data_IF_554420591135
#
_entry.id   IF_554420591135
#
_cell.length_a   1.000
_cell.length_b   1.000
_cell.length_c   1.000
_cell.angle_alpha   90.00
_cell.angle_beta   90.00
_cell.angle_gamma   90.00
#
_symmetry.space_group_name_H-M   'P 1'
#
loop_
_entity.id
_entity.type
_entity.pdbx_description
1 polymer ?
#
# COMPACT_ATOMS: atom_id res chain seq x y z
N UNK A 1 27.15 -23.41 -40.79
CA UNK A 1 26.89 -22.21 -40.90
C UNK A 1 26.06 -22.17 -39.19
N UNK A 2 26.75 -21.10 -38.59
CA UNK A 2 26.38 -20.89 -37.00
C UNK A 2 25.57 -19.93 -37.16
N UNK A 3 24.68 -19.95 -36.93
CA UNK A 3 23.14 -19.43 -36.49
C UNK A 3 23.63 -18.62 -35.26
N UNK A 4 24.29 -17.20 -35.11
CA UNK A 4 24.47 -16.36 -33.91
C UNK A 4 22.83 -16.07 -33.51
N UNK A 5 22.09 -16.83 -32.47
CA UNK A 5 21.29 -16.36 -31.87
C UNK A 5 21.56 -14.75 -30.98
N UNK A 6 20.79 -13.87 -31.49
CA UNK A 6 21.19 -12.88 -31.05
C UNK A 6 20.08 -13.06 -29.96
N UNK A 7 20.47 -12.72 -28.25
CA UNK A 7 19.83 -13.02 -26.87
C UNK A 7 18.61 -11.54 -27.32
N UNK A 8 17.48 -12.37 -27.25
CA UNK A 8 16.30 -11.19 -27.04
C UNK A 8 16.48 -10.62 -25.67
N UNK A 9 17.07 -9.25 -25.86
CA UNK A 9 16.74 -7.84 -25.18
C UNK A 9 15.64 -7.92 -24.57
N UNK A 10 15.16 -8.33 -23.49
CA UNK A 10 14.29 -8.08 -22.09
C UNK A 10 13.38 -6.66 -22.14
N UNK A 11 12.44 -6.28 -22.14
CA UNK A 11 11.74 -5.18 -22.44
C UNK A 11 11.79 -4.65 -20.82
N UNK A 12 12.22 -3.47 -20.79
CA UNK A 12 12.05 -3.06 -18.58
C UNK A 12 10.51 -3.11 -19.11
N UNK A 13 9.66 -3.79 -17.83
CA UNK A 13 9.05 -3.03 -17.46
C UNK A 13 8.62 -2.59 -15.99
N UNK A 14 8.69 -1.26 -15.55
CA UNK A 14 8.54 -0.98 -14.43
C UNK A 14 6.73 -0.52 -13.40
N UNK A 15 6.93 -1.05 -12.80
CA UNK A 15 5.62 -0.75 -11.89
C UNK A 15 5.92 -0.28 -10.52
N UNK A 16 5.30 0.95 -10.34
CA UNK A 16 5.23 1.75 -9.31
C UNK A 16 4.03 1.52 -8.41
N UNK A 17 3.97 1.10 -8.01
CA UNK A 17 3.13 0.80 -6.31
C UNK A 17 3.15 -1.09 -5.99
N UNK A 18 3.29 -1.38 -5.29
CA UNK A 18 3.27 -2.46 -4.53
C UNK A 18 2.39 -2.80 -3.83
N UNK A 19 1.01 -2.44 -3.81
CA UNK A 19 -0.05 -2.58 -3.58
C UNK A 19 -1.10 -3.74 -3.79
N UNK A 20 -1.80 -4.12 -3.29
CA UNK A 20 -2.95 -5.38 -4.26
C UNK A 20 -3.63 -4.97 -5.52
N UNK A 21 -3.24 -3.55 -6.18
CA UNK A 21 -3.49 -3.71 -7.49
C UNK A 21 -2.29 -4.30 -8.39
N UNK A 22 -0.78 -3.24 -7.78
CA UNK A 22 0.41 -3.77 -8.82
C UNK A 22 1.02 -5.14 -8.47
N UNK A 23 0.04 -5.70 -6.93
CA UNK A 23 0.50 -7.16 -6.92
C UNK A 23 -0.28 -8.17 -7.95
N UNK A 24 -1.56 -7.90 -8.02
CA UNK A 24 -2.32 -8.78 -8.81
C UNK A 24 -2.38 -8.47 -10.45
N UNK A 25 -1.58 -7.06 -11.04
CA UNK A 25 -0.73 -7.12 -12.24
C UNK A 25 0.37 -7.94 -12.53
N UNK A 26 1.16 -8.37 -11.65
CA UNK A 26 2.28 -8.99 -11.67
C UNK A 26 1.85 -10.68 -11.32
N UNK A 27 1.06 -10.79 -10.83
CA UNK A 27 0.24 -12.48 -11.05
C UNK A 27 0.13 -12.59 -12.27
N UNK A 28 -1.03 -12.31 -13.15
CA UNK A 28 -1.70 -11.56 -14.10
C UNK A 28 -0.18 -11.89 -15.19
N UNK A 29 0.92 -11.13 -15.11
CA UNK A 29 1.64 -11.33 -16.28
C UNK A 29 2.78 -12.49 -16.12
N UNK A 30 2.84 -12.83 -14.63
CA UNK A 30 3.28 -14.43 -14.59
C UNK A 30 2.43 -15.72 -15.50
N UNK A 31 1.00 -15.53 -14.85
CA UNK A 31 -0.38 -16.37 -15.57
C UNK A 31 0.08 -16.41 -17.29
N UNK A 32 0.20 -15.47 -17.75
CA UNK A 32 0.52 -15.20 -19.06
C UNK A 32 1.75 -15.05 -20.08
N UNK A 33 2.48 -15.75 -18.87
CA UNK A 33 4.01 -16.09 -19.36
C UNK A 33 4.49 -14.94 -19.77
N UNK A 34 4.38 -13.69 -19.81
CA UNK A 34 4.85 -12.43 -20.14
C UNK A 34 6.16 -12.04 -19.43
N UNK A 35 6.81 -12.58 -18.57
CA UNK A 35 8.51 -12.75 -17.68
C UNK A 35 9.22 -13.10 -18.63
N UNK A 36 8.55 -14.30 -19.95
CA UNK A 36 9.53 -14.13 -21.46
C UNK A 36 9.76 -13.34 -22.31
N UNK A 37 9.13 -11.96 -21.89
CA UNK A 37 9.18 -10.81 -22.93
C UNK A 37 9.44 -9.63 -21.70
N UNK A 38 9.21 -9.21 -20.63
CA UNK A 38 9.70 -8.30 -19.63
C UNK A 38 10.46 -8.90 -18.64
N UNK A 39 11.42 -7.68 -18.76
CA UNK A 39 12.38 -7.45 -17.26
C UNK A 39 11.41 -6.73 -15.97
N UNK A 40 11.12 -7.37 -15.34
CA UNK A 40 9.44 -6.82 -14.17
C UNK A 40 10.50 -6.13 -13.22
N UNK A 41 10.32 -4.83 -12.82
CA UNK A 41 10.77 -4.11 -11.21
C UNK A 41 9.18 -3.56 -11.13
N UNK A 42 9.22 -4.14 -9.76
CA UNK A 42 8.27 -3.04 -9.41
C UNK A 42 9.18 -2.47 -7.84
N UNK A 43 8.61 -0.91 -7.52
CA UNK A 43 8.47 -0.27 -6.60
C UNK A 43 7.54 -0.56 -5.93
N UNK A 44 7.87 -0.34 -4.53
CA UNK A 44 6.57 -0.05 -3.69
C UNK A 44 7.57 1.07 -2.08
N UNK A 45 6.70 1.77 -1.74
CA UNK A 45 7.26 2.79 -0.81
C UNK A 45 7.40 2.02 0.97
N UNK A 46 6.35 1.09 1.20
CA UNK A 46 6.53 0.19 2.25
C UNK A 46 7.58 -0.59 2.04
N UNK A 47 7.98 -1.43 3.26
CA UNK A 47 8.38 -2.33 3.37
C UNK A 47 7.94 -3.69 3.25
N UNK A 48 7.13 -3.95 3.28
CA UNK A 48 6.43 -4.74 3.62
C UNK A 48 6.25 -5.30 1.74
N UNK A 49 5.84 -6.78 1.63
CA UNK A 49 4.86 -7.37 0.53
C UNK A 49 3.50 -7.03 0.22
N UNK A 50 3.10 -6.87 -0.80
CA UNK A 50 1.74 -6.72 -0.66
C UNK A 50 0.94 -7.45 -0.04
N UNK A 51 -0.22 -6.69 0.61
CA UNK A 51 -1.00 -7.50 1.43
C UNK A 51 -2.55 -6.88 1.42
N UNK A 52 -3.15 -7.28 1.94
CA UNK A 52 -4.92 -7.51 1.89
C UNK A 52 -4.95 -6.20 3.14
N UNK A 53 -5.09 -5.22 1.71
CA UNK A 53 -5.72 -3.80 3.08
C UNK A 53 -7.41 -4.01 3.29
N UNK A 54 -8.02 -4.99 2.54
CA UNK A 54 -9.85 -4.83 2.79
C UNK A 54 -9.79 -5.12 4.23
N UNK A 55 -9.04 -6.56 4.87
CA UNK A 55 -8.99 -6.93 5.90
C UNK A 55 -7.85 -6.39 7.04
N UNK A 56 -7.45 -5.72 7.19
CA UNK A 56 -6.71 -4.38 7.62
C UNK A 56 -7.63 -4.30 8.93
N UNK A 57 -8.53 -4.43 8.93
CA UNK A 57 -9.38 -4.00 10.70
C UNK A 57 -8.87 -5.57 11.38
N UNK A 58 -8.89 -6.55 11.04
CA UNK A 58 -7.95 -7.77 11.60
C UNK A 58 -6.91 -8.04 12.40
N UNK A 59 -6.15 -7.02 12.04
CA UNK A 59 -4.74 -6.70 12.33
C UNK A 59 -4.92 -6.35 13.84
N UNK A 60 -6.16 -5.87 14.39
CA UNK A 60 -5.99 -5.81 15.81
C UNK A 60 -6.79 -6.57 16.45
N UNK A 61 -7.49 -7.62 15.44
CA UNK A 61 -7.80 -8.90 16.17
C UNK A 61 -7.22 -10.06 16.60
N UNK A 62 -5.90 -9.60 15.92
CA UNK A 62 -4.43 -10.66 16.00
C UNK A 62 -4.06 -11.11 15.04
N UNK A 63 -4.35 -11.15 14.18
CA UNK A 63 -3.80 -11.00 12.79
C UNK A 63 -2.13 -9.80 12.50
N UNK A 64 -1.51 -11.27 12.10
CA UNK A 64 -0.24 -10.12 11.80
C UNK A 64 -0.04 -10.14 10.58
N UNK A 65 1.55 -9.07 9.84
CA UNK A 65 1.35 -8.51 8.61
C UNK A 65 1.36 -9.78 8.06
N UNK A 66 2.33 -11.19 8.26
CA UNK A 66 2.12 -12.20 7.39
C UNK A 66 0.88 -12.94 7.05
N UNK A 67 0.16 -13.18 8.18
CA UNK A 67 -1.08 -13.57 7.70
C UNK A 67 -1.85 -12.85 6.70
N UNK A 68 -2.19 -11.48 6.53
CA UNK A 68 -2.50 -10.41 5.69
C UNK A 68 -1.48 -10.60 4.79
N UNK A 69 -0.35 -11.08 3.95
CA UNK A 69 0.14 -11.20 2.93
C UNK A 69 -0.24 -11.76 1.86
N UNK A 70 -0.61 -10.89 0.34
CA UNK A 70 -0.96 -11.57 -0.32
C UNK A 70 -0.15 -12.94 -1.10
N UNK A 71 0.81 -12.87 -0.63
CA UNK A 71 2.02 -13.65 -1.26
C UNK A 71 2.80 -14.56 -0.73
N UNK A 72 4.26 -15.03 -0.87
CA UNK A 72 4.97 -15.50 0.17
C UNK A 72 6.17 -14.91 -0.02
N UNK A 73 7.17 -15.03 1.01
CA UNK A 73 8.47 -14.27 0.99
C UNK A 73 9.30 -13.93 -0.04
N UNK A 74 9.16 -15.49 -0.73
CA UNK A 74 9.75 -15.31 -1.74
C UNK A 74 9.37 -15.46 -3.35
N UNK A 75 8.26 -14.86 -3.23
CA UNK A 75 7.38 -15.15 -4.36
C UNK A 75 7.83 -13.89 -5.41
N UNK A 76 8.16 -13.38 -5.58
CA UNK A 76 9.11 -12.47 -6.70
C UNK A 76 10.26 -12.98 -7.41
N UNK A 77 10.68 -13.21 -6.11
CA UNK A 77 12.17 -13.80 -6.75
C UNK A 77 12.11 -15.19 -7.36
N UNK A 78 11.21 -16.03 -6.97
CA UNK A 78 10.93 -17.03 -7.59
C UNK A 78 10.71 -16.99 -9.10
N UNK A 79 9.44 -15.58 -9.13
CA UNK A 79 9.08 -15.42 -10.77
C UNK A 79 10.27 -14.51 -11.46
N UNK A 80 11.93 -14.26 -11.29
CA UNK A 80 12.04 -13.38 -11.18
C UNK A 80 12.06 -12.21 -11.48
N UNK A 81 10.86 -11.66 -10.99
CA UNK A 81 10.11 -10.11 -10.73
C UNK A 81 11.34 -9.63 -9.50
N UNK A 82 11.59 -8.15 -9.95
CA UNK A 82 12.71 -7.53 -9.10
C UNK A 82 11.44 -6.83 -8.40
N UNK A 83 11.77 -6.93 -6.68
CA UNK A 83 10.80 -6.71 -5.63
C UNK A 83 11.25 -5.13 -4.98
N UNK A 84 11.56 -3.88 -4.92
CA UNK A 84 12.01 -3.12 -4.83
C UNK A 84 11.11 -2.01 -3.68
N UNK A 85 10.98 -3.38 -2.46
CA UNK A 85 10.47 -2.61 -1.34
C UNK A 85 10.82 -1.58 -0.12
N UNK A 86 10.38 -1.25 0.54
CA UNK A 86 10.59 -0.07 1.23
C UNK A 86 11.31 1.44 0.19
N UNK A 87 11.46 1.59 -1.03
CA UNK A 87 11.96 2.39 -1.84
C UNK A 87 11.03 3.60 -2.42
N UNK A 88 10.24 3.83 -2.43
CA UNK A 88 9.45 5.34 -3.26
C UNK A 88 9.98 5.67 -4.29
N UNK A 89 9.38 5.80 -5.53
CA UNK A 89 9.89 6.08 -6.61
C UNK A 89 9.18 8.03 -6.50
N UNK A 90 9.94 8.83 -6.73
CA UNK A 90 10.05 10.48 -6.57
C UNK A 90 9.41 10.82 -7.39
N UNK A 91 9.84 10.69 -8.66
CA UNK A 91 9.79 11.45 -10.10
C UNK A 91 9.42 10.42 -10.77
N UNK A 92 8.64 10.59 -12.27
CA UNK A 92 9.34 9.94 -13.63
C UNK A 92 9.47 10.82 -14.39
N UNK A 93 11.02 10.62 -14.75
CA UNK A 93 11.33 11.24 -15.85
C UNK A 93 11.09 10.70 -17.33
N UNK A 94 9.82 11.45 -17.93
CA UNK A 94 9.28 10.84 -19.32
C UNK A 94 10.38 11.18 -20.55
N UNK A 95 10.95 11.93 -20.60
CA UNK A 95 12.07 12.24 -21.40
C UNK A 95 13.28 11.18 -21.61
N UNK A 96 13.66 10.88 -20.57
CA UNK A 96 14.65 9.72 -20.26
C UNK A 96 13.85 8.18 -20.21
N UNK A 97 12.63 8.30 -20.00
CA UNK A 97 11.95 6.80 -19.83
C UNK A 97 12.40 6.44 -18.43
N UNK A 98 12.82 6.71 -17.26
CA UNK A 98 13.44 6.80 -15.75
C UNK A 98 12.38 7.22 -14.95
N UNK A 99 12.56 6.05 -13.81
CA UNK A 99 11.69 6.06 -12.63
C UNK A 99 13.17 6.69 -11.51
N UNK A 100 12.61 7.70 -10.72
CA UNK A 100 13.18 8.06 -10.03
C UNK A 100 13.27 8.07 -8.51
N UNK A 101 13.89 7.18 -7.97
CA UNK A 101 13.94 7.23 -6.48
C UNK A 101 15.07 8.06 -5.46
N UNK A 102 15.02 7.40 -3.71
CA UNK A 102 16.22 8.07 -3.44
C UNK A 102 17.35 6.69 -3.53
N UNK A 103 17.70 6.03 -4.37
CA UNK A 103 18.57 5.42 -4.33
C UNK A 103 19.65 5.16 -5.89
N UNK A 104 18.53 6.02 -6.75
CA UNK A 104 19.06 6.22 -8.18
C UNK A 104 18.12 6.20 -8.83
N UNK A 105 17.99 5.93 -10.29
CA UNK A 105 17.48 5.73 -11.36
C UNK A 105 17.37 4.16 -12.13
N UNK A 106 15.97 4.19 -12.27
CA UNK A 106 15.42 2.96 -13.04
C UNK A 106 15.02 2.83 -14.48
N UNK A 107 15.59 2.48 -15.23
CA UNK A 107 15.23 3.10 -16.74
C UNK A 107 13.62 1.77 -17.14
N UNK A 108 12.68 2.31 -17.69
CA UNK A 108 11.93 1.50 -18.44
C UNK A 108 11.54 1.93 -19.95
N UNK A 109 11.03 1.01 -20.41
CA UNK A 109 10.54 0.47 -21.62
C UNK A 109 9.24 0.57 -21.68
N UNK A 110 8.35 0.05 -20.34
CA UNK A 110 7.00 0.43 -20.08
C UNK A 110 6.67 0.92 -18.52
N UNK A 111 5.66 1.40 -18.14
CA UNK A 111 5.58 1.88 -17.20
C UNK A 111 4.19 1.71 -16.74
N UNK A 112 3.44 1.26 -15.35
CA UNK A 112 2.46 0.92 -15.03
C UNK A 112 2.64 1.54 -13.68
N UNK A 113 1.58 2.57 -13.02
CA UNK A 113 1.50 2.98 -12.34
C UNK A 113 -0.24 2.50 -11.46
N UNK A 114 0.27 2.15 -10.17
CA UNK A 114 -0.63 1.22 -9.18
C UNK A 114 -0.60 1.98 -7.78
N UNK A 115 -0.24 3.03 -8.13
CA UNK A 115 0.23 4.02 -6.49
C UNK A 115 -0.96 4.19 -5.59
N UNK A 116 -2.42 3.75 -5.77
CA UNK A 116 -3.25 3.92 -5.32
C UNK A 116 -3.23 4.88 -4.47
N UNK A 117 -4.12 5.47 -3.31
CA UNK A 117 -4.08 6.70 -2.63
C UNK A 117 -3.49 7.25 -1.41
N UNK A 118 -3.22 8.55 -0.89
CA UNK A 118 -3.03 8.91 0.51
C UNK A 118 -4.37 9.38 0.79
N UNK A 119 -4.35 8.98 2.20
CA UNK A 119 -5.04 9.50 3.33
C UNK A 119 -5.05 11.12 3.15
N UNK A 120 -6.23 11.76 2.89
CA UNK A 120 -6.90 13.23 2.98
C UNK A 120 -7.20 13.33 4.41
N UNK A 121 -6.00 13.83 4.96
CA UNK A 121 -6.11 14.53 6.52
C UNK A 121 -6.72 16.33 6.38
N UNK A 122 -7.55 16.77 6.96
CA UNK A 122 -8.10 18.13 6.49
C UNK A 122 -7.52 18.85 7.35
N UNK A 123 -7.21 20.09 7.31
CA UNK A 123 -6.34 20.80 8.16
C UNK A 123 -6.81 21.56 9.15
N UNK A 124 -7.32 20.83 10.42
CA UNK A 124 -7.96 21.27 11.52
C UNK A 124 -6.51 21.77 12.25
N UNK A 125 -7.27 23.14 12.68
CA UNK A 125 -6.53 23.85 14.00
C UNK A 125 -6.45 22.87 15.11
N UNK A 126 -5.25 23.08 15.31
CA UNK A 126 -4.82 22.32 16.96
C UNK A 126 -4.45 20.65 16.20
N UNK A 127 -4.72 19.86 15.19
CA UNK A 127 -4.11 18.78 14.33
C UNK A 127 -2.77 18.85 14.70
N UNK A 128 -1.82 19.32 14.51
CA UNK A 128 -0.45 19.66 14.44
C UNK A 128 -0.25 18.43 15.77
N UNK A 129 0.77 17.88 15.23
CA UNK A 129 1.47 17.32 16.31
C UNK A 129 1.49 15.16 16.25
N UNK A 130 2.04 14.40 16.91
CA UNK A 130 2.30 13.46 16.76
C UNK A 130 0.89 12.28 17.90
N UNK A 131 -0.20 13.25 17.94
CA UNK A 131 -1.02 12.60 18.50
C UNK A 131 -2.09 12.31 17.13
N UNK A 132 -1.63 12.87 16.07
CA UNK A 132 -2.66 12.54 14.67
C UNK A 132 -2.24 11.41 13.58
N UNK A 133 -3.10 10.24 13.70
CA UNK A 133 -2.86 8.81 12.85
C UNK A 133 -4.02 8.75 12.16
N UNK A 134 -3.37 8.52 11.02
CA UNK A 134 -4.17 7.71 9.92
C UNK A 134 -4.58 6.04 9.97
N UNK A 135 -5.18 5.28 9.26
CA UNK A 135 -5.41 4.21 9.00
C UNK A 135 -5.81 3.96 7.74
N UNK A 136 -4.29 3.27 7.34
CA UNK A 136 -3.69 2.79 6.71
C UNK A 136 -2.94 1.78 6.11
N UNK A 137 -2.36 1.78 6.46
CA UNK A 137 -0.85 0.79 6.18
C UNK A 137 -0.95 0.40 7.37
N UNK A 138 -0.29 -0.83 7.36
CA UNK A 138 0.48 -1.80 8.45
C UNK A 138 1.33 -1.23 9.40
N UNK A 139 1.95 -0.14 8.98
CA UNK A 139 2.65 0.69 9.74
C UNK A 139 1.94 2.09 10.95
N UNK A 140 1.01 2.36 10.04
CA UNK A 140 -0.25 3.55 10.59
C UNK A 140 -0.97 2.69 11.94
N UNK A 141 -1.08 1.13 11.60
CA UNK A 141 -2.07 0.34 12.58
C UNK A 141 -0.48 0.26 13.52
N UNK A 142 0.49 -0.14 13.65
CA UNK A 142 1.32 -0.19 14.34
C UNK A 142 1.45 1.15 15.81
N UNK A 143 1.45 2.47 14.48
CA UNK A 143 1.40 3.58 15.32
C UNK A 143 0.24 3.27 16.29
N UNK A 144 -1.34 3.31 16.14
CA UNK A 144 -1.99 3.92 16.56
C UNK A 144 -2.17 2.50 17.92
N UNK A 145 -1.44 1.72 17.58
CA UNK A 145 -1.54 0.40 18.54
C UNK A 145 -0.25 0.79 19.63
N UNK A 146 0.69 1.90 19.39
CA UNK A 146 1.56 2.03 20.05
C UNK A 146 0.99 3.25 21.18
N UNK A 147 0.30 4.02 20.01
CA UNK A 147 -0.78 5.44 21.08
C UNK A 147 -1.74 4.79 21.60
N UNK A 148 -1.71 3.75 21.37
CA UNK A 148 -2.96 3.27 22.47
C UNK A 148 -2.81 2.87 23.91
N UNK A 149 -1.24 2.59 23.93
CA UNK A 149 -0.96 1.99 25.09
C UNK A 149 -0.89 3.26 26.38
N UNK A 150 -1.62 2.98 27.52
CA UNK A 150 -1.88 4.05 28.17
C UNK A 150 -2.74 4.56 27.90
N UNK A 151 -3.58 4.91 26.54
CA UNK A 151 -4.77 5.99 26.60
C UNK A 151 -6.05 4.91 27.10
N UNK A 152 -6.60 5.74 27.61
CA UNK A 152 -8.09 6.09 27.58
C UNK A 152 -9.51 6.00 26.77
N UNK A 153 -9.21 7.23 25.94
CA UNK A 153 -9.74 7.61 24.86
C UNK A 153 -9.16 7.56 23.76
N UNK A 154 -10.17 7.26 22.05
CA UNK A 154 -9.59 7.40 21.05
C UNK A 154 -10.77 8.09 20.55
N UNK A 155 -10.28 9.22 19.78
CA UNK A 155 -11.00 9.84 18.60
C UNK A 155 -10.96 10.03 17.59
N UNK A 156 -11.77 9.44 16.98
CA UNK A 156 -11.75 9.19 14.86
C UNK A 156 -12.60 10.03 14.32
N UNK A 157 -11.86 11.26 13.55
CA UNK A 157 -12.79 12.23 12.56
C UNK A 157 -12.98 11.79 11.41
N UNK A 158 -14.23 11.53 11.07
CA UNK A 158 -15.31 10.93 10.26
C UNK A 158 -15.80 9.63 10.20
N UNK A 159 -17.29 9.64 10.07
CA UNK A 159 -18.11 8.71 10.18
C UNK A 159 -18.35 8.14 8.82
N UNK A 160 -17.83 7.93 8.11
CA UNK A 160 -17.37 7.04 7.08
C UNK A 160 -17.19 5.92 7.53
N UNK A 161 -17.21 4.64 6.11
CA UNK A 161 -16.58 3.11 6.37
C UNK A 161 -15.01 3.21 7.37
N UNK A 162 -14.03 3.28 6.77
CA UNK A 162 -12.89 4.05 7.13
C UNK A 162 -13.27 4.22 8.37
N UNK A 163 -13.67 5.01 8.62
CA UNK A 163 -13.80 5.89 10.16
C UNK A 163 -14.64 4.49 11.25
N UNK A 164 -15.37 3.98 11.05
CA UNK A 164 -16.19 3.16 11.92
C UNK A 164 -15.33 1.69 12.06
N UNK A 165 -14.68 1.63 10.80
CA UNK A 165 -13.41 0.78 10.93
C UNK A 165 -12.46 0.75 12.30
N UNK A 166 -11.59 2.29 12.24
CA UNK A 166 -10.86 2.60 13.02
C UNK A 166 -11.36 2.69 14.17
N UNK A 167 -13.09 3.42 14.48
CA UNK A 167 -13.74 2.95 15.52
C UNK A 167 -13.56 2.15 16.22
N UNK A 168 -13.91 0.88 15.52
CA UNK A 168 -14.08 -0.83 15.77
C UNK A 168 -12.59 -1.33 16.74
N UNK A 169 -11.57 -0.66 15.91
CA UNK A 169 -10.76 -1.23 15.87
C UNK A 169 -9.57 -0.50 17.83
N UNK A 170 -9.93 1.05 17.94
CA UNK A 170 -9.94 1.69 19.15
C UNK A 170 -10.98 0.52 19.95
N UNK A 171 -11.94 0.62 19.79
CA UNK A 171 -12.27 -0.54 20.82
C UNK A 171 -12.04 -1.92 20.90
N UNK A 172 -11.15 -2.79 20.53
CA UNK A 172 -10.63 -3.91 19.73
C UNK A 172 -9.24 -3.93 21.22
N UNK A 173 -8.68 -2.40 20.57
CA UNK A 173 -7.73 -1.89 21.91
C UNK A 173 -8.29 -1.46 22.94
N UNK A 174 -9.34 -1.35 23.25
CA UNK A 174 -9.39 -1.84 25.02
C UNK A 174 -9.85 0.30 25.08
N UNK A 175 -10.21 0.91 24.08
CA UNK A 175 -10.13 2.31 24.55
C UNK A 175 -11.96 2.58 24.29
N UNK A 176 -12.10 4.00 25.33
CA UNK A 176 -13.41 4.86 24.80
C UNK A 176 -13.03 5.32 23.63
N UNK A 177 -13.84 4.46 22.28
CA UNK A 177 -13.97 5.52 21.16
C UNK A 177 -15.26 6.38 20.28
N UNK A 178 -14.41 7.69 20.07
CA UNK A 178 -15.60 8.48 20.11
C UNK A 178 -15.41 8.60 18.20
N UNK A 179 -16.78 9.14 17.67
CA UNK A 179 -16.68 9.20 16.70
C UNK A 179 -16.63 10.66 16.09
N UNK A 180 -16.52 11.66 15.81
CA UNK A 180 -16.53 13.22 15.26
C UNK A 180 -17.12 13.00 14.14
N UNK A 181 -18.13 13.42 13.81
CA UNK A 181 -18.80 13.72 12.08
C UNK A 181 -19.65 15.00 12.27
N UNK A 182 -18.94 15.49 10.83
CA UNK A 182 -19.63 16.95 10.05
C UNK A 182 -20.70 16.50 9.51
N UNK A 183 -21.70 16.03 9.22
CA UNK A 183 -22.57 15.48 8.98
C UNK A 183 -23.56 14.91 9.62
N UNK A 184 -24.76 15.47 9.57
CA UNK A 184 -25.51 14.83 10.58
C UNK A 184 -25.79 13.59 10.77
N UNK A 185 -24.99 12.82 9.92
CA UNK A 185 -25.60 11.84 10.14
C UNK A 185 -24.16 10.55 10.29
N UNK A 186 -23.89 9.16 10.43
CA UNK A 186 -22.86 8.27 9.96
C UNK A 186 -23.21 7.79 8.46
N UNK A 187 -22.15 7.65 7.74
CA UNK A 187 -22.21 7.04 6.33
C UNK A 187 -23.09 7.45 5.31
N UNK A 188 -23.46 9.16 5.09
CA UNK A 188 -24.52 9.76 4.87
C UNK A 188 -24.56 9.43 3.06
N UNK A 189 -23.77 8.63 2.38
CA UNK A 189 -23.21 8.32 0.57
C UNK A 189 -23.92 7.46 0.70
N UNK A 190 -23.44 6.13 1.95
CA UNK A 190 -24.13 4.96 1.95
C UNK A 190 -25.24 3.91 2.03
N UNK A 191 -25.78 4.94 3.66
CA UNK A 191 -27.18 4.56 4.36
C UNK A 191 -28.49 5.76 3.75
N UNK A 192 -29.52 5.32 3.53
CA UNK A 192 -30.58 5.54 3.23
C UNK A 192 -31.41 6.37 4.63
N UNK A 193 -32.27 7.20 4.37
CA UNK A 193 -32.81 7.80 5.89
C UNK A 193 -33.68 6.75 6.82
#
# INVERSE_FOLDING_TARGET
>A
MSSTVTPLTLEKLVIVGNGMVGHHCIEQLIERGALTRYDVHVFGEERQRAYDRVHLSEYFGGRDAESLAMCEADYYSRHGVQAHLGEQVLEIDRERKEVVTGNGRQPYDKLILATGSYPFVPPIPGAEGNSRLVYRTLEDLDGIRAAATGARRGVVVGGGLLGLEAANALKSLGLEAHVVEFAPRLMPVQLDD
#
